data_IF_163701785341
#
_entry.id   IF_163701785341
#
_cell.length_a   1.000
_cell.length_b   1.000
_cell.length_c   1.000
_cell.angle_alpha   90.00
_cell.angle_beta   90.00
_cell.angle_gamma   90.00
#
_symmetry.space_group_name_H-M   'P 1'
#
loop_
_entity.id
_entity.type
_entity.pdbx_description
1 polymer ?
#
# COMPACT_ATOMS: atom_id res chain seq x y z
N UNK A 1 -0.04 13.90 -7.57
CA UNK A 1 -0.15 13.64 -5.85
C UNK A 1 -1.27 14.59 -5.29
N UNK A 2 -2.22 13.38 -4.47
CA UNK A 2 -3.56 13.76 -3.87
C UNK A 2 -3.76 15.42 -4.00
N UNK A 3 -4.96 16.00 -4.60
CA UNK A 3 -4.90 17.38 -4.40
C UNK A 3 -5.56 17.86 -2.99
N UNK A 4 -6.70 17.14 -2.75
CA UNK A 4 -7.35 17.14 -1.93
C UNK A 4 -8.10 15.93 -1.42
N UNK A 5 -9.07 16.26 -0.07
CA UNK A 5 -9.28 14.95 0.65
C UNK A 5 -10.30 14.66 0.11
N UNK A 6 -11.27 15.29 -0.77
CA UNK A 6 -12.25 14.27 -1.90
C UNK A 6 -11.82 13.58 -2.97
N UNK A 7 -10.24 14.12 -3.42
CA UNK A 7 -9.71 12.73 -4.54
C UNK A 7 -9.44 11.64 -3.54
N UNK A 8 -9.05 12.29 -2.20
CA UNK A 8 -8.81 10.81 -1.34
C UNK A 8 -10.03 9.84 -1.30
N UNK A 9 -11.04 10.63 -1.16
CA UNK A 9 -11.98 9.37 -0.61
C UNK A 9 -12.31 8.76 -1.87
N UNK A 10 -12.48 9.57 -2.92
CA UNK A 10 -12.71 9.09 -4.67
C UNK A 10 -11.81 7.82 -4.78
N UNK A 11 -10.64 7.83 -4.06
CA UNK A 11 -9.52 7.32 -4.61
C UNK A 11 -10.30 5.93 -4.09
N UNK A 12 -9.59 5.83 -2.23
CA UNK A 12 -10.34 4.98 -1.64
C UNK A 12 -11.70 3.96 -1.88
N UNK A 13 -12.62 4.82 -2.41
CA UNK A 13 -13.88 4.11 -3.10
C UNK A 13 -14.18 3.57 -4.10
N UNK A 14 -13.31 4.32 -4.85
CA UNK A 14 -12.36 2.97 -6.06
C UNK A 14 -11.66 1.83 -6.00
N UNK A 15 -10.56 1.74 -4.84
CA UNK A 15 -10.44 0.58 -4.39
C UNK A 15 -11.68 -0.66 -3.90
N UNK A 16 -12.07 0.22 -2.69
CA UNK A 16 -12.79 -1.03 -2.78
C UNK A 16 -14.16 -1.04 -3.77
N UNK A 17 -14.53 -0.22 -5.07
CA UNK A 17 -14.85 -1.09 -6.36
C UNK A 17 -14.17 -2.44 -7.18
N UNK A 18 -12.54 -2.07 -6.99
CA UNK A 18 -12.03 -3.09 -7.47
C UNK A 18 -11.85 -4.34 -6.42
N UNK A 19 -11.88 -3.78 -5.22
CA UNK A 19 -12.05 -5.14 -3.99
C UNK A 19 -13.53 -6.36 -4.74
N UNK A 20 -14.26 -5.31 -5.15
CA UNK A 20 -15.34 -6.34 -5.33
C UNK A 20 -15.54 -7.15 -6.69
N UNK A 21 -14.65 -6.71 -7.29
CA UNK A 21 -14.74 -6.95 -8.82
C UNK A 21 -13.23 -8.14 -8.46
N UNK A 22 -12.35 -7.85 -7.44
CA UNK A 22 -11.18 -8.92 -7.55
C UNK A 22 -12.10 -10.15 -6.46
N UNK A 23 -12.51 -10.24 -5.35
CA UNK A 23 -13.02 -10.80 -4.80
C UNK A 23 -13.61 -11.92 -5.06
N UNK A 24 -15.12 -11.34 -6.62
CA UNK A 24 -15.63 -11.88 -7.05
C UNK A 24 -14.56 -12.79 -7.93
N UNK A 25 -13.90 -12.86 -8.48
CA UNK A 25 -12.72 -13.51 -9.40
C UNK A 25 -11.98 -14.08 -8.54
N UNK A 26 -11.85 -14.45 -7.78
CA UNK A 26 -11.05 -15.14 -6.77
C UNK A 26 -10.03 -16.09 -7.62
N UNK A 27 -8.46 -14.96 -7.91
CA UNK A 27 -7.91 -15.69 -8.88
C UNK A 27 -7.52 -16.96 -8.53
N UNK A 28 -7.14 -17.12 -6.82
CA UNK A 28 -6.38 -18.73 -6.75
C UNK A 28 -7.02 -18.87 -5.62
N UNK A 29 -8.33 -18.92 -5.45
CA UNK A 29 -9.51 -19.32 -4.73
C UNK A 29 -9.10 -19.35 -2.87
N UNK A 30 -9.21 -18.19 -2.76
CA UNK A 30 -8.64 -17.84 -1.38
C UNK A 30 -9.67 -17.35 -0.50
N UNK A 31 -11.15 -16.73 -1.13
CA UNK A 31 -12.46 -16.60 -0.67
C UNK A 31 -13.22 -17.59 0.44
N UNK A 32 -13.04 -18.91 0.27
CA UNK A 32 -13.62 -19.61 1.12
C UNK A 32 -12.56 -19.76 2.63
N UNK A 33 -11.17 -19.47 2.33
CA UNK A 33 -10.60 -19.76 3.56
C UNK A 33 -10.27 -19.19 3.96
N UNK A 34 -9.77 -17.85 3.39
CA UNK A 34 -9.00 -16.13 4.06
C UNK A 34 -10.15 -14.98 4.26
N UNK A 35 -9.70 -14.15 5.07
CA UNK A 35 -10.10 -13.27 5.03
C UNK A 35 -10.76 -12.12 3.66
N UNK A 36 -11.51 -11.44 3.60
CA UNK A 36 -12.03 -10.93 2.71
C UNK A 36 -10.68 -9.50 2.35
N UNK A 37 -9.56 -9.88 3.33
CA UNK A 37 -8.44 -8.44 3.25
C UNK A 37 -7.07 -8.32 2.49
N UNK A 38 -7.61 -10.07 1.74
CA UNK A 38 -6.71 -11.32 1.43
C UNK A 38 -5.87 -10.54 -0.13
N UNK A 39 -6.57 -9.87 -0.48
CA UNK A 39 -6.04 -9.35 -2.13
C UNK A 39 -5.45 -7.53 -1.90
N UNK A 40 -5.75 -6.76 -0.57
CA UNK A 40 -5.67 -5.54 -0.66
C UNK A 40 -4.52 -4.95 -1.08
N UNK A 41 -3.10 -5.77 -0.64
CA UNK A 41 -2.19 -5.59 -1.56
C UNK A 41 -2.19 -5.20 -3.21
N UNK A 42 -2.47 -6.11 -3.69
CA UNK A 42 -2.68 -6.59 -5.13
C UNK A 42 -4.01 -5.74 -5.46
N UNK A 43 -4.93 -4.92 -5.10
CA UNK A 43 -5.76 -4.28 -5.33
C UNK A 43 -5.36 -2.69 -5.09
N UNK A 44 -5.06 -2.26 -4.03
CA UNK A 44 -3.89 -0.93 -4.29
C UNK A 44 -3.32 -0.76 -4.95
N UNK A 45 -1.79 -1.84 -5.65
CA UNK A 45 -1.42 -2.16 -7.00
C UNK A 45 -2.59 -1.59 -8.14
N UNK A 46 -3.53 -2.24 -8.54
CA UNK A 46 -4.06 -2.05 -9.95
C UNK A 46 -4.92 -0.62 -9.66
N UNK A 47 -5.29 -0.13 -8.25
CA UNK A 47 -5.81 0.82 -8.28
C UNK A 47 -5.10 2.36 -8.57
N UNK A 48 -4.02 2.23 -7.79
CA UNK A 48 -3.24 3.02 -8.02
C UNK A 48 -2.57 3.00 -9.56
N UNK A 49 -2.33 2.34 -10.18
CA UNK A 49 -1.83 1.86 -11.87
C UNK A 49 -2.91 2.47 -12.38
N UNK A 50 -4.44 2.56 -12.12
CA UNK A 50 -5.21 2.72 -12.88
C UNK A 50 -5.77 4.25 -12.70
N UNK A 51 -5.54 4.89 -11.56
CA UNK A 51 -5.84 6.22 -10.88
C UNK A 51 -4.34 6.99 -11.64
N UNK A 52 -3.58 6.18 -11.97
CA UNK A 52 -2.17 7.23 -12.96
C UNK A 52 -2.29 6.67 -13.94
N UNK A 53 -2.94 6.28 -14.79
CA UNK A 53 -2.82 5.97 -15.84
C UNK A 53 -4.19 5.95 -16.49
N UNK A 54 -4.83 6.91 -16.53
CA UNK A 54 -6.44 7.04 -16.96
C UNK A 54 -6.67 6.42 -17.81
N UNK A 55 -5.99 6.57 -19.37
CA UNK A 55 -6.19 6.13 -20.47
C UNK A 55 -5.50 4.70 -20.84
N UNK A 56 -4.96 3.77 -19.69
CA UNK A 56 -4.54 2.50 -19.85
C UNK A 56 -5.69 1.57 -20.76
N UNK A 57 -5.21 1.02 -22.35
CA UNK A 57 -5.73 0.30 -22.47
C UNK A 57 -5.93 -1.15 -22.14
N UNK A 58 -6.96 -1.63 -22.34
CA UNK A 58 -7.88 -2.99 -21.36
C UNK A 58 -6.68 -4.10 -21.83
N UNK A 59 -5.96 -4.08 -22.74
CA UNK A 59 -4.83 -5.30 -22.89
C UNK A 59 -3.86 -4.91 -22.16
N UNK A 60 -3.18 -3.86 -22.19
CA UNK A 60 -2.09 -3.42 -21.28
C UNK A 60 -2.49 -3.48 -19.72
N UNK A 61 -3.80 -3.33 -19.50
CA UNK A 61 -4.16 -3.27 -18.12
C UNK A 61 -4.00 -4.47 -17.83
N UNK A 62 -4.93 -5.85 -18.42
CA UNK A 62 -4.43 -7.08 -18.28
C UNK A 62 -3.27 -7.65 -18.20
N UNK A 63 -2.37 -7.34 -18.85
CA UNK A 63 -0.99 -7.78 -18.63
C UNK A 63 -0.28 -7.30 -17.60
N UNK A 64 -0.90 -5.93 -16.98
CA UNK A 64 -0.01 -5.37 -15.37
C UNK A 64 -0.68 -6.06 -14.61
N UNK A 65 -1.96 -6.30 -14.51
CA UNK A 65 -3.01 -7.15 -13.45
C UNK A 65 -2.01 -8.81 -13.33
N UNK A 66 -2.06 -9.16 -14.76
CA UNK A 66 -1.26 -10.43 -14.05
C UNK A 66 0.29 -10.43 -14.05
N UNK A 67 0.78 -9.26 -13.87
CA UNK A 67 2.00 -9.19 -13.15
C UNK A 67 2.17 -8.98 -11.61
N UNK A 68 0.96 -8.48 -11.23
CA UNK A 68 0.82 -8.10 -9.77
C UNK A 68 0.74 -9.30 -9.50
N UNK A 69 -0.36 -10.04 -9.81
CA UNK A 69 -0.57 -11.45 -9.02
C UNK A 69 0.67 -12.53 -9.17
N UNK A 70 1.42 -12.75 -10.16
CA UNK A 70 2.73 -13.43 -10.48
C UNK A 70 3.54 -13.22 -9.39
N UNK A 71 3.71 -11.21 -8.94
CA UNK A 71 4.51 -11.05 -8.60
C UNK A 71 4.27 -11.19 -7.26
N UNK A 72 2.98 -11.70 -6.44
CA UNK A 72 2.70 -11.94 -5.55
C UNK A 72 2.81 -13.46 -4.76
N UNK A 73 2.03 -13.91 -5.44
CA UNK A 73 1.67 -15.46 -5.28
C UNK A 73 2.43 -16.69 -6.32
N UNK A 74 3.61 -15.58 -7.08
CA UNK A 74 5.05 -16.52 -8.12
C UNK A 74 4.01 -17.77 -8.80
N UNK A 75 4.05 -19.00 -8.65
CA UNK A 75 4.01 -19.61 -9.92
C UNK A 75 2.36 -20.50 -9.19
N UNK A 76 2.28 -19.90 -7.93
CA UNK A 76 0.33 -20.57 -7.33
C UNK A 76 -0.28 -19.39 -8.06
N UNK A 77 -0.04 -18.64 -8.72
CA UNK A 77 -0.82 -17.73 -9.83
C UNK A 77 -0.88 -18.40 -10.85
N UNK A 78 -1.88 -18.89 -11.48
CA UNK A 78 -1.92 -19.72 -13.04
C UNK A 78 -3.18 -19.47 -13.95
N UNK A 79 -3.38 -18.56 -14.74
CA UNK A 79 -4.48 -17.61 -14.95
C UNK A 79 -4.76 -18.20 -16.20
N UNK A 80 -6.11 -18.35 -16.59
CA UNK A 80 -6.67 -18.93 -17.74
C UNK A 80 -6.36 -17.72 -18.87
N UNK A 81 -6.65 -17.87 -20.28
CA UNK A 81 -6.19 -17.06 -21.44
C UNK A 81 -7.33 -15.81 -21.38
N UNK A 82 -6.84 -15.10 -21.30
CA UNK A 82 -7.43 -13.42 -21.35
C UNK A 82 -8.83 -13.03 -20.12
N UNK A 83 -8.48 -13.80 -19.03
CA UNK A 83 -9.13 -14.03 -18.07
C UNK A 83 -8.81 -12.23 -17.19
N UNK A 84 -7.67 -11.79 -17.27
CA UNK A 84 -7.26 -10.39 -17.05
C UNK A 84 -7.66 -9.54 -17.74
N UNK A 85 -7.56 -9.72 -18.87
CA UNK A 85 -8.29 -8.35 -20.03
C UNK A 85 -9.57 -8.31 -19.88
N UNK A 86 -11.00 -9.40 -19.25
CA UNK A 86 -11.59 -9.05 -18.56
C UNK A 86 -12.33 -8.56 -17.71
N UNK A 87 -11.24 -8.66 -16.73
CA UNK A 87 -11.08 -8.23 -15.33
C UNK A 87 -10.67 -6.37 -15.42
N UNK A 88 -9.64 -6.37 -16.34
CA UNK A 88 -9.05 -5.08 -16.84
C UNK A 88 -10.38 -4.51 -17.20
N UNK A 89 -11.22 -4.94 -17.98
CA UNK A 89 -12.37 -3.84 -19.22
C UNK A 89 -13.23 -3.76 -17.59
N UNK A 90 -13.97 -4.64 -16.52
CA UNK A 90 -14.48 -4.41 -15.34
C UNK A 90 -14.17 -3.58 -14.71
N UNK A 91 -12.64 -2.86 -14.79
CA UNK A 91 -12.16 -2.07 -13.88
C UNK A 91 -11.97 -0.93 -13.92
N UNK A 92 -12.24 -0.50 -15.55
CA UNK A 92 -11.68 0.23 -16.15
C UNK A 92 -13.33 1.30 -16.48
N UNK A 93 -14.37 0.09 -16.57
CA UNK A 93 -15.57 0.52 -16.81
C UNK A 93 -16.10 1.52 -15.35
N UNK A 94 -15.51 0.75 -13.96
CA UNK A 94 -15.82 1.39 -12.93
C UNK A 94 -14.75 2.51 -12.49
N UNK A 95 -13.79 2.79 -13.14
CA UNK A 95 -12.79 3.90 -12.71
C UNK A 95 -13.71 4.97 -13.31
N UNK A 96 -14.43 5.17 -14.55
CA UNK A 96 -15.15 6.04 -15.07
C UNK A 96 -16.11 6.68 -14.04
N UNK A 97 -17.05 6.05 -12.99
CA UNK A 97 -17.37 7.19 -12.05
C UNK A 97 -16.77 8.25 -11.40
N UNK A 98 -15.59 8.10 -11.49
CA UNK A 98 -14.23 9.14 -10.28
C UNK A 98 -13.75 9.75 -11.42
N UNK A 99 -13.40 10.94 -10.80
CA UNK A 99 -13.00 11.84 -11.35
C UNK A 99 -11.24 12.58 -10.98
N UNK A 100 -10.92 11.00 -11.05
CA UNK A 100 -9.39 10.87 -10.32
C UNK A 100 -8.44 11.38 -10.90
N UNK A 101 -7.74 12.51 -10.80
CA UNK A 101 -6.65 13.25 -11.16
C UNK A 101 -4.93 13.37 -10.97
N UNK A 102 -4.69 12.42 -9.91
CA UNK A 102 -3.89 12.08 -8.56
C UNK A 102 -2.45 11.54 -9.51
N UNK A 103 -1.56 11.94 -9.39
CA UNK A 103 -0.14 11.15 -9.24
C UNK A 103 -0.15 10.79 -7.69
N UNK A 104 -0.01 9.59 -7.89
CA UNK A 104 -0.15 8.46 -6.64
C UNK A 104 1.40 8.06 -6.77
N UNK A 105 1.92 7.60 -5.91
CA UNK A 105 3.55 6.66 -5.79
C UNK A 105 3.11 4.82 -6.59
N UNK A 106 3.13 5.00 -6.93
CA UNK A 106 2.89 3.88 -8.20
C UNK A 106 3.78 2.80 -7.22
N UNK A 107 3.02 1.60 -6.78
CA UNK A 107 3.36 0.48 -6.13
C UNK A 107 4.38 -0.27 -6.50
N UNK A 108 4.52 -0.54 -7.70
CA UNK A 108 5.97 -1.28 -8.68
C UNK A 108 7.11 -0.68 -8.03
N UNK A 109 7.48 0.24 -7.27
CA UNK A 109 8.70 0.92 -6.78
C UNK A 109 9.04 -0.04 -6.39
N UNK A 110 9.56 -1.06 -6.55
CA UNK A 110 10.02 -2.37 -6.36
C UNK A 110 11.71 -1.91 -5.88
N UNK A 111 12.27 -0.98 -5.36
CA UNK A 111 13.15 -1.25 -4.32
C UNK A 111 12.83 -3.24 -3.78
N UNK A 112 13.19 -4.11 -4.44
CA UNK A 112 13.42 -5.54 -3.89
C UNK A 112 14.18 -5.51 -2.51
N UNK A 113 13.59 -5.58 -1.47
CA UNK A 113 14.36 -5.61 -0.72
C UNK A 113 15.14 -7.19 -0.53
N UNK A 114 16.19 -6.81 -0.76
CA UNK A 114 17.52 -8.22 -0.31
C UNK A 114 17.68 -8.47 0.58
N UNK A 115 16.97 -9.17 0.99
CA UNK A 115 17.70 -10.29 2.52
C UNK A 115 18.96 -11.07 2.32
N UNK A 116 20.07 -11.38 3.26
CA UNK A 116 20.78 -11.52 3.00
C UNK A 116 20.67 -13.15 3.93
N UNK A 117 19.61 -13.23 4.85
CA UNK A 117 19.39 -14.36 5.55
C UNK A 117 17.69 -14.19 6.10
N UNK A 118 17.40 -15.52 6.17
CA UNK A 118 16.50 -15.72 7.04
C UNK A 118 15.92 -14.50 8.40
N UNK A 119 16.90 -14.16 9.06
CA UNK A 119 16.87 -13.49 10.35
C UNK A 119 16.70 -11.76 9.63
N UNK A 120 17.31 -11.58 8.95
CA UNK A 120 16.74 -10.05 8.00
C UNK A 120 15.32 -10.08 7.85
N UNK A 121 14.97 -11.40 7.05
CA UNK A 121 13.90 -11.24 6.88
C UNK A 121 12.77 -11.49 8.01
N UNK A 122 12.75 -12.07 8.79
CA UNK A 122 12.18 -12.16 9.93
C UNK A 122 12.33 -11.05 10.67
N UNK A 123 12.86 -9.93 11.00
CA UNK A 123 13.05 -9.22 11.33
C UNK A 123 12.46 -7.57 11.12
N UNK A 124 12.52 -7.83 9.53
CA UNK A 124 11.82 -7.10 8.74
C UNK A 124 10.30 -7.10 8.78
N UNK A 125 9.90 -8.39 8.88
CA UNK A 125 8.85 -8.94 8.67
C UNK A 125 7.50 -8.21 9.94
N UNK A 126 8.71 -8.53 11.34
CA UNK A 126 8.55 -8.25 12.45
C UNK A 126 8.08 -6.65 12.62
N UNK A 127 9.08 -6.24 12.03
CA UNK A 127 9.00 -4.69 12.16
C UNK A 127 8.15 -3.88 11.32
N UNK A 128 7.34 -4.29 10.54
CA UNK A 128 6.63 -4.17 9.40
C UNK A 128 5.10 -4.16 9.93
N UNK A 129 5.08 -5.51 10.92
CA UNK A 129 3.56 -5.32 11.63
C UNK A 129 3.53 -4.43 12.57
N UNK A 130 4.77 -3.96 13.32
CA UNK A 130 4.56 -3.41 14.81
C UNK A 130 4.82 -2.32 13.98
N UNK A 131 5.33 -1.74 12.86
CA UNK A 131 4.60 0.10 12.65
C UNK A 131 3.56 0.06 12.17
N UNK A 132 3.10 -1.14 11.21
CA UNK A 132 2.10 -0.92 10.63
C UNK A 132 1.14 -0.42 11.33
N UNK A 133 1.06 -1.18 12.99
CA UNK A 133 -0.26 -1.15 14.26
C UNK A 133 0.20 0.10 14.81
N UNK A 134 1.50 0.71 14.36
CA UNK A 134 1.18 2.26 15.50
C UNK A 134 1.13 3.50 14.36
N UNK A 135 1.22 3.26 13.12
CA UNK A 135 1.06 4.37 11.97
C UNK A 135 -0.38 4.24 11.91
N UNK A 136 -1.28 3.07 11.56
CA UNK A 136 -2.69 2.79 11.38
C UNK A 136 -3.44 3.30 12.60
N UNK A 137 -2.87 3.21 13.51
CA UNK A 137 -3.26 3.66 14.99
C UNK A 137 -3.05 5.29 15.00
N UNK A 138 -2.19 5.84 14.86
CA UNK A 138 -2.00 7.53 14.97
C UNK A 138 -2.82 7.85 13.60
N UNK A 139 -3.18 7.09 12.48
CA UNK A 139 -3.90 7.88 11.28
C UNK A 139 -3.74 8.99 10.79
N UNK A 140 -2.64 9.70 10.93
CA UNK A 140 -2.23 10.68 10.32
C UNK A 140 -3.21 11.85 9.01
N UNK A 141 -4.25 11.16 8.25
CA UNK A 141 -4.92 11.60 7.63
C UNK A 141 -6.37 11.13 8.19
N UNK A 142 -6.77 10.67 9.14
CA UNK A 142 -7.84 10.20 10.02
C UNK A 142 -9.02 9.39 8.84
N UNK A 143 -8.42 8.44 8.15
CA UNK A 143 -8.98 7.33 6.91
C UNK A 143 -8.98 5.98 7.40
N UNK A 144 -8.48 5.54 8.39
CA UNK A 144 -8.46 4.21 8.33
C UNK A 144 -9.97 3.78 9.07
N UNK A 145 -10.75 4.32 9.43
CA UNK A 145 -12.43 4.13 9.48
C UNK A 145 -13.03 3.59 7.82
N UNK A 146 -12.38 4.60 6.74
CA UNK A 146 -12.67 3.90 5.62
C UNK A 146 -11.47 3.46 4.61
N UNK A 147 -10.98 3.24 5.03
CA UNK A 147 -10.00 2.60 3.87
C UNK A 147 -9.70 0.65 4.62
N UNK A 148 -8.24 0.90 3.79
CA UNK A 148 -8.08 -0.35 3.47
C UNK A 148 -6.87 -0.40 4.88
N UNK A 149 -6.66 -1.66 5.50
CA UNK A 149 -5.61 -1.95 6.54
C UNK A 149 -4.19 -1.23 6.25
N UNK A 150 -3.67 -2.05 4.90
CA UNK A 150 -2.38 -1.45 3.89
C UNK A 150 -2.88 -0.36 3.26
N UNK A 151 -3.24 0.82 3.72
CA UNK A 151 -3.50 1.99 2.97
C UNK A 151 -2.03 2.85 3.33
N UNK A 152 -1.14 2.72 4.68
CA UNK A 152 -0.22 3.40 4.63
C UNK A 152 0.78 2.48 4.40
N UNK A 153 0.63 1.71 3.81
CA UNK A 153 2.21 0.30 3.47
C UNK A 153 3.06 1.08 2.72
N UNK A 154 2.85 2.16 1.80
CA UNK A 154 3.96 2.31 1.05
C UNK A 154 5.26 3.70 2.06
N UNK A 155 4.49 4.08 2.99
CA UNK A 155 5.13 4.95 3.98
C UNK A 155 5.75 4.20 4.93
N UNK A 156 5.08 3.37 5.58
CA UNK A 156 5.39 2.19 6.53
C UNK A 156 7.07 1.78 5.76
N UNK A 157 6.76 1.30 4.66
CA UNK A 157 8.17 0.78 3.95
C UNK A 157 9.53 1.69 4.05
N UNK A 158 9.23 3.26 3.48
CA UNK A 158 10.02 3.88 3.92
C UNK A 158 10.30 4.08 4.79
N UNK A 159 9.50 4.18 5.73
CA UNK A 159 9.79 4.56 7.38
C UNK A 159 11.37 3.34 8.01
N UNK A 160 10.92 1.99 7.42
CA UNK A 160 11.88 0.84 7.77
C UNK A 160 13.13 1.09 6.99
N UNK A 161 12.78 1.48 5.88
CA UNK A 161 14.17 1.77 4.75
C UNK A 161 15.15 2.73 5.48
N UNK A 162 14.38 4.03 6.29
CA UNK A 162 15.30 4.96 6.67
C UNK A 162 15.66 4.45 8.24
N UNK A 163 14.77 4.22 9.35
CA UNK A 163 15.29 2.92 10.21
C UNK A 163 16.41 2.39 10.32
N UNK A 164 16.64 1.24 9.50
CA UNK A 164 17.18 0.42 9.16
C UNK A 164 19.16 1.06 9.09
N UNK A 165 18.97 2.18 8.58
CA UNK A 165 20.18 3.18 8.40
C UNK A 165 20.90 3.67 9.88
N UNK A 166 20.47 2.68 10.80
CA UNK A 166 20.90 3.35 12.57
C UNK A 166 20.71 4.77 12.25
N UNK A 167 19.66 5.47 11.73
CA UNK A 167 19.05 7.06 12.12
C UNK A 167 18.95 7.30 14.01
N UNK A 168 18.90 8.37 13.87
CA UNK A 168 18.67 8.51 15.48
C UNK A 168 16.53 8.94 15.64
N UNK A 169 16.58 9.09 17.04
CA UNK A 169 15.04 9.96 16.67
C UNK A 169 14.85 10.94 16.29
N UNK A 170 14.98 11.59 16.32
CA UNK A 170 14.98 12.75 16.03
C UNK A 170 15.63 13.10 14.40
N UNK A 171 16.36 12.23 13.62
CA UNK A 171 16.21 12.20 12.78
C UNK A 171 15.23 11.33 11.84
N UNK A 172 14.35 10.44 12.67
CA UNK A 172 13.75 9.47 12.22
C UNK A 172 12.33 10.42 12.21
N UNK A 173 12.48 11.00 13.18
CA UNK A 173 11.42 12.09 13.21
C UNK A 173 10.88 13.01 11.79
N UNK A 174 12.03 13.50 11.49
CA UNK A 174 12.47 14.59 10.05
C UNK A 174 11.61 13.76 9.06
N UNK A 175 12.57 12.48 8.99
CA UNK A 175 11.72 11.36 8.10
C UNK A 175 10.81 10.90 7.77
N UNK A 176 10.13 10.81 9.03
CA UNK A 176 8.78 10.19 9.13
C UNK A 176 7.66 11.14 8.32
N UNK A 177 7.61 13.16 8.82
CA UNK A 177 7.84 14.18 8.52
C UNK A 177 7.51 14.20 6.89
N UNK A 178 8.41 14.09 6.27
CA UNK A 178 9.08 14.41 4.98
C UNK A 178 8.52 13.32 4.54
N UNK A 179 8.35 12.28 4.47
CA UNK A 179 7.74 10.70 4.03
C UNK A 179 6.17 11.08 3.51
N UNK A 180 5.61 11.55 4.26
CA UNK A 180 4.32 11.74 4.33
C UNK A 180 3.93 13.29 3.78
N UNK A 181 4.37 14.25 4.24
CA UNK A 181 4.40 15.17 3.28
C UNK A 181 4.50 14.96 1.96
N UNK A 182 5.66 14.12 1.60
CA UNK A 182 6.07 13.99 -0.17
C UNK A 182 4.97 12.95 -0.32
N UNK A 183 4.49 11.79 0.48
CA UNK A 183 3.23 11.27 -0.33
C UNK A 183 1.57 12.15 -0.29
N UNK A 184 1.05 12.85 0.82
CA UNK A 184 0.05 13.17 0.91
C UNK A 184 0.09 15.25 1.00
N UNK A 185 1.13 15.72 0.35
CA UNK A 185 1.40 16.85 0.67
C UNK A 185 1.02 17.89 1.53
N UNK A 186 -0.98 18.62 1.02
CA UNK A 186 -1.33 19.66 1.59
C UNK A 186 -2.08 18.67 2.67
N UNK A 187 -2.88 17.98 2.56
CA UNK A 187 -3.38 16.73 3.39
C UNK A 187 -3.02 16.41 4.60
N UNK A 188 -1.98 16.51 4.55
CA UNK A 188 -0.60 15.84 5.63
C UNK A 188 -0.44 17.04 6.61
N UNK A 189 -1.58 17.23 7.72
CA UNK A 189 -1.61 18.88 8.08
C UNK A 189 -1.42 17.93 9.51
N UNK A 190 -0.50 18.42 10.45
CA UNK A 190 -0.20 17.46 11.73
C UNK A 190 -0.35 18.38 12.78
N UNK A 191 -0.82 18.07 13.70
CA UNK A 191 -1.27 18.78 15.34
C UNK A 191 0.52 18.85 15.93
N UNK A 192 0.93 19.70 16.59
CA UNK A 192 2.29 20.01 16.95
C UNK A 192 2.38 18.05 17.83
N UNK A 193 3.71 17.73 17.90
CA UNK A 193 4.48 16.98 18.39
C UNK A 193 4.07 15.61 18.16
N UNK A 194 2.86 15.35 17.46
CA UNK A 194 2.78 14.08 17.36
C UNK A 194 3.89 12.96 16.62
N UNK A 195 4.48 13.33 15.54
CA UNK A 195 5.98 12.28 14.88
C UNK A 195 6.82 12.19 16.16
N UNK A 196 7.08 13.08 16.91
CA UNK A 196 7.89 12.95 18.36
C UNK A 196 7.69 11.44 19.02
N UNK A 197 6.07 11.46 18.84
CA UNK A 197 5.82 9.86 19.64
C UNK A 197 5.83 8.88 18.88
N UNK A 198 5.67 9.06 17.62
CA UNK A 198 5.26 8.17 16.65
C UNK A 198 7.14 7.98 16.56
N UNK A 199 8.06 8.43 16.30
CA UNK A 199 9.33 7.97 16.20
C UNK A 199 9.96 7.37 17.43
N UNK A 200 9.56 7.47 18.74
CA UNK A 200 9.70 7.11 20.36
C UNK A 200 9.45 5.62 20.08
N UNK A 201 7.48 5.67 20.23
CA UNK A 201 7.19 3.70 19.35
C UNK A 201 7.87 2.84 18.53
N UNK A 202 8.17 3.51 17.48
CA UNK A 202 8.87 3.16 16.78
C UNK A 202 10.42 2.74 16.73
N UNK A 203 11.21 3.37 17.75
CA UNK A 203 12.35 2.98 18.40
C UNK A 203 12.66 2.07 19.26
N UNK A 204 11.23 1.90 20.01
CA UNK A 204 10.82 0.92 20.94
C UNK A 204 11.05 -0.40 20.88
N UNK A 205 10.07 -0.27 19.72
CA UNK A 205 10.00 -1.53 18.59
C UNK A 205 10.61 -2.58 18.46
N UNK A 206 11.61 -1.14 17.55
CA UNK A 206 12.68 -1.66 17.00
C UNK A 206 13.89 -2.44 17.90
N UNK A 207 14.07 -1.63 18.75
CA UNK A 207 15.13 -2.11 20.19
C UNK A 207 14.36 -3.35 20.55
N UNK A 208 13.31 -3.79 20.64
CA UNK A 208 12.41 -4.73 21.60
C UNK A 208 13.07 -5.77 20.14
N UNK A 209 13.06 -6.17 19.13
CA UNK A 209 13.27 -7.15 17.94
C UNK A 209 14.54 -7.31 17.63
N UNK A 210 15.54 -6.47 17.73
CA UNK A 210 16.73 -6.68 17.12
C UNK A 210 17.57 -6.63 18.33
N UNK A 211 17.44 -6.92 19.53
CA UNK A 211 17.87 -7.36 21.03
C UNK A 211 17.26 -9.24 20.75
N UNK A 212 16.13 -9.14 19.91
CA UNK A 212 15.76 -10.66 20.51
C UNK A 212 16.64 -11.52 19.70
#
# INVERSE_FOLDING_TARGET
MLKNREELIELIKFGYDIKKIINSWDPIVLMEFCPEDEYEAEIKGIRNLVANNRNIDKKLLGQEIKKIFRYYFSNDYNSEKNIEENIASKIIEKSKKYKLSCIIPNYYDNENIIFKNEKEMDIYINLYIKIKEIINSWDPLKIMDISFSNEYSYEIKKIIGELLKNITIQNLRKEINKIFKNSYNGLYKIEKNEEMEIAQKIFEEYNNISKS
#
